data_IF_682290415770
#
_entry.id   IF_682290415770
#
_cell.length_a   1.000
_cell.length_b   1.000
_cell.length_c   1.000
_cell.angle_alpha   90.00
_cell.angle_beta   90.00
_cell.angle_gamma   90.00
#
_symmetry.space_group_name_H-M   'P 1'
#
loop_
_entity.id
_entity.type
_entity.pdbx_description
1 polymer ?
#
# COMPACT_ATOMS: atom_id res chain seq x y z
N UNK A 1 6.47 15.11 10.12
CA UNK A 1 5.97 14.01 11.63
C UNK A 1 6.57 14.18 12.30
N UNK A 2 7.48 14.85 12.78
CA UNK A 2 8.37 15.54 14.01
C UNK A 2 7.26 16.11 14.54
N UNK A 3 6.81 16.99 14.29
CA UNK A 3 5.58 18.06 15.06
C UNK A 3 4.50 17.63 15.14
N UNK A 4 4.14 16.22 14.64
CA UNK A 4 2.88 15.46 15.46
C UNK A 4 3.41 14.36 16.23
N UNK A 5 4.44 14.60 16.89
CA UNK A 5 5.06 13.25 18.24
C UNK A 5 4.53 14.06 19.35
N UNK A 6 3.06 12.73 19.69
CA UNK A 6 2.95 12.92 20.60
C UNK A 6 3.94 13.45 21.95
N UNK A 7 4.90 12.79 22.46
CA UNK A 7 6.03 13.10 22.92
C UNK A 7 6.22 14.69 23.10
N UNK A 8 6.36 15.25 22.18
CA UNK A 8 6.63 16.69 21.78
C UNK A 8 5.13 17.89 22.87
N UNK A 9 4.10 17.00 22.49
CA UNK A 9 2.89 17.75 23.30
C UNK A 9 2.97 17.69 24.51
N UNK A 10 3.11 16.57 25.07
CA UNK A 10 3.15 15.59 26.73
C UNK A 10 3.95 16.53 27.46
N UNK A 11 5.20 17.46 26.81
CA UNK A 11 6.73 17.55 27.35
C UNK A 11 6.45 18.47 28.64
N UNK A 12 5.52 19.42 28.44
CA UNK A 12 5.11 20.27 29.49
C UNK A 12 4.58 19.75 30.65
N UNK A 13 3.88 18.73 30.45
CA UNK A 13 3.48 17.98 31.74
C UNK A 13 3.69 16.71 32.05
N UNK A 14 4.59 16.82 32.36
CA UNK A 14 6.16 15.43 33.01
C UNK A 14 5.61 15.24 34.50
N UNK A 15 5.41 16.24 35.11
CA UNK A 15 5.03 16.06 36.68
C UNK A 15 3.49 15.68 37.55
N UNK A 16 2.46 15.90 36.04
CA UNK A 16 1.39 15.75 36.10
C UNK A 16 0.81 14.40 36.98
N UNK A 17 -0.11 14.62 37.63
CA UNK A 17 -1.19 13.23 38.28
C UNK A 17 -1.88 12.40 37.43
N UNK A 18 -1.58 12.11 36.51
CA UNK A 18 -2.40 11.39 35.63
C UNK A 18 -1.45 10.01 35.52
N UNK A 19 -2.52 8.99 35.16
CA UNK A 19 -2.04 7.44 35.14
C UNK A 19 -1.36 7.31 33.71
N UNK A 20 0.42 7.00 34.20
CA UNK A 20 1.01 6.85 33.04
C UNK A 20 1.66 8.25 33.35
N UNK A 21 2.42 9.05 33.75
CA UNK A 21 3.18 10.16 34.17
C UNK A 21 3.84 9.75 34.75
N UNK A 22 5.37 10.23 33.36
CA UNK A 22 6.65 9.68 33.96
C UNK A 22 7.40 10.46 32.18
N UNK A 23 8.42 10.16 32.73
CA UNK A 23 9.46 11.01 31.41
C UNK A 23 8.80 10.06 30.30
N UNK A 24 8.56 10.55 29.00
CA UNK A 24 8.18 10.43 28.08
C UNK A 24 6.73 9.79 27.86
N UNK A 25 6.17 9.99 28.52
CA UNK A 25 4.25 9.57 28.46
C UNK A 25 4.08 10.06 27.05
N UNK A 26 3.15 8.59 26.66
CA UNK A 26 2.43 9.38 25.13
C UNK A 26 1.09 9.87 25.49
N UNK A 27 0.60 9.16 27.02
CA UNK A 27 -0.56 9.34 27.67
C UNK A 27 -0.77 10.60 28.35
N UNK A 28 -1.36 11.61 27.62
CA UNK A 28 -1.45 13.52 28.24
C UNK A 28 -3.07 13.67 27.69
N UNK A 29 -3.83 14.22 28.20
CA UNK A 29 -5.13 15.05 28.03
C UNK A 29 -5.10 15.73 26.82
N UNK A 30 -4.20 16.36 26.57
CA UNK A 30 -3.43 17.50 25.00
C UNK A 30 -2.87 16.63 23.87
N UNK A 31 -2.55 15.82 24.37
CA UNK A 31 -2.13 14.73 23.10
C UNK A 31 -3.43 13.95 22.27
N UNK A 32 -4.77 13.63 23.15
CA UNK A 32 -5.99 12.61 23.02
C UNK A 32 -6.92 13.34 21.68
N UNK A 33 -6.36 14.62 20.65
CA UNK A 33 -6.91 15.13 19.69
C UNK A 33 -5.53 14.67 18.63
N UNK A 34 -4.68 14.67 18.57
CA UNK A 34 -3.62 14.43 17.84
C UNK A 34 -3.32 13.00 18.17
N UNK A 35 -3.69 11.85 18.83
CA UNK A 35 -3.34 10.48 18.75
C UNK A 35 -3.55 10.09 17.14
N UNK A 36 -5.02 10.03 17.09
CA UNK A 36 -5.59 9.88 16.15
C UNK A 36 -5.15 9.65 14.19
N UNK A 37 -4.77 11.23 14.23
CA UNK A 37 -4.04 11.23 13.07
C UNK A 37 -2.63 10.94 12.99
N UNK A 38 -1.56 10.95 14.08
CA UNK A 38 -0.33 10.36 14.35
C UNK A 38 -0.22 9.01 13.66
N UNK A 39 -1.45 7.84 14.72
CA UNK A 39 -1.81 6.73 14.42
C UNK A 39 -1.85 6.23 12.94
N UNK A 40 -2.88 6.59 12.39
CA UNK A 40 -2.89 7.03 10.71
C UNK A 40 -2.18 7.03 10.06
N UNK A 41 -1.19 8.09 10.39
CA UNK A 41 -0.08 8.28 9.37
C UNK A 41 1.04 7.61 9.73
N UNK A 42 1.47 7.20 10.91
CA UNK A 42 2.53 6.43 11.74
C UNK A 42 2.16 4.93 10.66
N UNK A 43 0.63 4.55 10.43
CA UNK A 43 0.47 3.01 10.03
C UNK A 43 0.79 3.67 8.00
N UNK A 44 0.45 4.31 7.34
CA UNK A 44 0.91 4.87 6.28
C UNK A 44 2.33 5.03 6.19
N UNK A 45 2.60 5.43 7.11
CA UNK A 45 4.47 5.35 6.65
C UNK A 45 4.85 3.68 6.83
N UNK A 46 4.54 3.09 8.02
CA UNK A 46 4.64 1.47 7.96
C UNK A 46 4.21 0.57 6.41
N UNK A 47 3.02 1.00 6.27
CA UNK A 47 3.06 0.55 4.71
C UNK A 47 3.84 1.30 3.68
N UNK A 48 4.06 2.26 3.54
CA UNK A 48 5.21 2.85 2.83
C UNK A 48 6.21 1.89 2.75
N UNK A 49 6.87 1.97 3.71
CA UNK A 49 8.63 0.45 4.31
C UNK A 49 8.40 -0.28 3.93
N UNK A 50 7.07 -1.01 3.79
CA UNK A 50 6.56 -2.27 3.34
C UNK A 50 6.96 -2.42 1.76
N UNK A 51 6.32 -1.56 1.11
CA UNK A 51 6.34 -1.14 -0.17
C UNK A 51 7.85 -0.64 -0.73
N UNK A 52 8.68 -0.11 -0.22
CA UNK A 52 9.91 0.16 -0.07
C UNK A 52 11.06 -1.23 0.17
N UNK A 53 10.19 -1.65 0.73
CA UNK A 53 10.61 -3.53 1.04
C UNK A 53 10.52 -4.28 -0.22
N UNK A 54 9.62 -4.03 -1.02
CA UNK A 54 9.51 -4.64 -1.78
C UNK A 54 10.30 -4.70 -2.93
N UNK A 55 10.95 -3.22 -3.06
CA UNK A 55 12.05 -2.93 -4.24
C UNK A 55 13.74 -3.45 -3.94
N UNK A 56 13.97 -3.64 -2.93
CA UNK A 56 14.36 -4.62 -2.36
C UNK A 56 14.51 -5.88 -2.91
N UNK A 57 13.66 -6.57 -3.46
CA UNK A 57 13.12 -7.44 -4.62
C UNK A 57 14.33 -7.59 -5.86
N UNK A 58 14.65 -6.57 -6.24
CA UNK A 58 15.70 -6.04 -7.41
C UNK A 58 16.73 -7.26 -6.69
N UNK A 59 17.12 -7.50 -6.09
CA UNK A 59 18.45 -8.13 -5.83
C UNK A 59 18.66 -9.54 -5.66
N UNK A 60 17.06 -10.30 -5.79
CA UNK A 60 16.71 -11.55 -6.65
C UNK A 60 15.88 -11.40 -8.20
N UNK A 61 16.86 -12.06 -8.82
CA UNK A 61 16.72 -12.49 -10.50
C UNK A 61 15.22 -12.58 -10.59
N UNK A 62 14.66 -13.85 -9.62
CA UNK A 62 13.50 -14.68 -9.87
C UNK A 62 12.26 -13.89 -9.58
N UNK A 63 12.50 -13.11 -8.75
CA UNK A 63 11.54 -12.32 -7.37
C UNK A 63 11.76 -11.04 -8.45
N UNK A 64 12.27 -9.91 -8.73
CA UNK A 64 12.42 -8.86 -9.46
C UNK A 64 11.84 -9.31 -11.07
N UNK A 65 11.81 -10.50 -11.61
CA UNK A 65 11.35 -10.09 -12.83
C UNK A 65 9.59 -10.60 -12.34
N UNK A 66 9.07 -11.38 -11.21
CA UNK A 66 8.17 -11.46 -10.38
C UNK A 66 7.47 -10.40 -10.77
N UNK A 67 7.93 -9.03 -9.65
CA UNK A 67 7.27 -8.23 -9.36
C UNK A 67 7.21 -6.93 -10.61
N UNK A 68 8.07 -7.28 -11.17
CA UNK A 68 7.58 -6.25 -12.93
C UNK A 68 6.55 -6.90 -13.45
N UNK A 69 6.61 -8.00 -13.55
CA UNK A 69 5.40 -8.32 -13.97
C UNK A 69 3.95 -8.47 -13.68
N UNK A 70 3.97 -8.14 -11.88
CA UNK A 70 2.66 -7.86 -11.04
C UNK A 70 2.21 -6.46 -11.44
N UNK A 71 4.01 -5.44 -11.53
CA UNK A 71 3.29 -3.94 -11.94
C UNK A 71 3.13 -3.88 -13.60
N UNK A 72 3.00 -4.36 -14.39
CA UNK A 72 2.76 -4.46 -15.97
C UNK A 72 1.32 -4.74 -15.42
N UNK A 73 0.78 -5.93 -15.12
CA UNK A 73 -0.55 -7.31 -14.85
C UNK A 73 -1.36 -5.45 -14.04
N UNK A 74 -1.01 -4.93 -13.28
CA UNK A 74 -1.78 -4.61 -12.36
C UNK A 74 -2.51 -2.99 -13.07
N UNK A 75 -1.67 -2.52 -13.71
CA UNK A 75 -2.39 -1.96 -15.15
C UNK A 75 -3.88 -2.45 -15.89
N UNK A 76 -3.70 -3.66 -16.23
CA UNK A 76 -4.90 -4.29 -16.83
C UNK A 76 -5.87 -4.52 -15.66
N UNK A 77 -5.09 -4.88 -14.48
CA UNK A 77 -6.46 -4.78 -13.22
C UNK A 77 -7.14 -3.36 -13.11
N UNK A 78 -6.54 -3.03 -13.41
CA UNK A 78 -6.61 -1.02 -12.12
C UNK A 78 -7.70 -0.94 -13.72
N UNK A 79 -8.05 -0.92 -15.11
CA UNK A 79 -8.86 -0.70 -16.14
C UNK A 79 -9.70 -2.01 -16.10
N UNK A 80 -9.66 -3.01 -15.76
CA UNK A 80 -11.13 -3.95 -15.19
C UNK A 80 -12.03 -3.55 -14.20
N UNK A 81 -10.98 -3.03 -12.60
CA UNK A 81 -11.69 -2.81 -11.59
C UNK A 81 -12.56 -1.12 -12.03
N UNK A 82 -12.31 -0.17 -12.79
CA UNK A 82 -12.73 0.57 -13.17
C UNK A 82 -13.98 -0.03 -13.52
N UNK A 83 -13.78 -0.29 -15.32
CA UNK A 83 -14.92 -0.99 -15.83
C UNK A 83 -15.92 -1.65 -14.69
N UNK A 84 -15.56 -2.56 -13.82
CA UNK A 84 -16.53 -3.15 -12.42
C UNK A 84 -17.33 -2.26 -11.59
N UNK A 85 -16.51 -1.04 -11.43
CA UNK A 85 -16.96 0.30 -10.97
C UNK A 85 -18.10 0.91 -11.50
N UNK A 86 -17.96 1.20 -12.71
CA UNK A 86 -18.69 1.30 -13.80
C UNK A 86 -19.86 0.80 -13.64
N UNK A 87 -20.51 -0.51 -13.94
CA UNK A 87 -21.13 -0.88 -14.18
C UNK A 87 -21.62 -1.44 -12.43
N UNK A 88 -21.09 -1.48 -11.27
CA UNK A 88 -21.75 -1.34 -10.07
C UNK A 88 -22.83 0.07 -9.85
N UNK A 89 -22.26 0.98 -10.46
CA UNK A 89 -23.01 2.54 -10.09
C UNK A 89 -23.97 1.94 -11.56
N UNK A 90 -23.57 2.14 -12.70
CA UNK A 90 -25.04 1.73 -13.39
C UNK A 90 -26.23 1.02 -13.02
N UNK A 91 -25.89 -0.19 -12.39
CA UNK A 91 -26.84 -1.20 -11.36
C UNK A 91 -27.17 -0.65 -10.55
N UNK A 92 -26.88 -0.04 -9.36
CA UNK A 92 -26.51 0.06 -8.07
C UNK A 92 -27.73 1.41 -8.69
N UNK A 93 -27.86 2.44 -9.34
CA UNK A 93 -28.68 3.51 -10.30
C UNK A 93 -30.19 2.84 -10.61
N UNK A 94 -29.64 1.95 -11.18
CA UNK A 94 -30.85 1.11 -11.82
C UNK A 94 -32.40 0.20 -10.96
N UNK A 95 -31.11 -0.05 -9.91
CA UNK A 95 -31.81 -0.50 -8.54
C UNK A 95 -32.39 0.09 -7.84
N UNK A 96 -31.92 1.48 -7.13
CA UNK A 96 -32.79 2.16 -6.99
C UNK A 96 -34.01 2.99 -7.24
N UNK A 97 -33.99 3.16 -8.58
CA UNK A 97 -34.68 3.30 -9.02
C UNK A 97 -35.92 2.37 -9.35
N UNK A 98 -36.14 1.41 -9.01
CA UNK A 98 -37.33 0.24 -8.38
C UNK A 98 -37.65 0.68 -7.33
N UNK A 99 -38.83 0.56 -7.51
CA UNK A 99 -39.69 1.24 -5.87
C UNK A 99 -39.54 -0.13 -5.27
N UNK A 100 -39.06 -0.29 -4.27
CA UNK A 100 -38.41 -1.65 -3.39
C UNK A 100 -38.30 -1.09 -1.78
N UNK A 101 -38.77 -2.18 -0.87
CA UNK A 101 -39.06 -1.80 0.67
C UNK A 101 -37.80 -2.60 1.52
N UNK A 102 -37.15 -2.66 0.71
CA UNK A 102 -35.39 -3.46 1.20
C UNK A 102 -34.36 -2.07 1.96
N UNK A 103 -33.93 -2.59 2.90
CA UNK A 103 -33.16 -1.88 3.68
C UNK A 103 -31.63 -1.18 3.04
N UNK A 104 -31.25 -2.42 2.44
CA UNK A 104 -29.69 -2.96 1.88
C UNK A 104 -29.96 -1.89 0.50
N UNK A 105 -30.84 -1.67 0.06
CA UNK A 105 -31.12 -0.97 -1.46
C UNK A 105 -31.84 0.13 -1.09
N UNK A 106 -32.06 0.56 0.35
CA UNK A 106 -32.57 2.22 0.39
C UNK A 106 -31.53 3.47 -0.41
N UNK A 107 -30.43 2.94 -0.62
CA UNK A 107 -29.80 4.18 -0.82
C UNK A 107 -28.62 3.80 -2.29
N UNK A 108 -27.94 4.44 -3.09
CA UNK A 108 -27.22 4.29 -4.16
C UNK A 108 -26.20 3.61 -3.65
N UNK A 109 -25.15 4.05 -2.72
CA UNK A 109 -24.42 4.05 -1.71
C UNK A 109 -24.74 2.33 -0.92
N UNK A 110 -25.68 2.09 -0.34
CA UNK A 110 -25.77 0.66 0.38
C UNK A 110 -26.17 -0.11 -0.95
N UNK A 111 -26.87 0.48 -2.34
CA UNK A 111 -27.01 -0.88 -3.26
C UNK A 111 -25.18 -1.21 -3.68
N UNK A 112 -24.46 -0.39 -4.22
CA UNK A 112 -23.33 0.01 -4.31
C UNK A 112 -22.68 -1.10 -3.34
N UNK A 113 -22.44 -0.72 -2.46
CA UNK A 113 -21.58 -1.90 -1.74
C UNK A 113 -22.12 -3.26 -1.02
N UNK A 114 -23.87 -3.34 -1.61
CA UNK A 114 -24.25 -4.70 -2.03
C UNK A 114 -23.63 -5.26 -3.19
N UNK A 115 -23.60 -4.79 -3.96
CA UNK A 115 -23.60 -5.11 -5.29
C UNK A 115 -21.86 -5.55 -5.34
N UNK A 116 -21.26 -4.72 -4.70
CA UNK A 116 -19.62 -5.26 -4.46
C UNK A 116 -19.64 -6.03 -3.95
N UNK A 117 -20.08 -6.50 -2.69
CA UNK A 117 -19.88 -7.64 -1.90
C UNK A 117 -20.69 -8.73 -2.38
N UNK A 118 -21.28 -8.69 -3.17
CA UNK A 118 -21.89 -9.72 -4.28
C UNK A 118 -21.06 -10.03 -6.03
N UNK A 119 -20.16 -8.98 -6.12
CA UNK A 119 -18.95 -9.40 -7.00
C UNK A 119 -17.63 -10.20 -6.52
N UNK A 120 -17.54 -9.88 -5.38
CA UNK A 120 -16.29 -10.44 -4.75
C UNK A 120 -17.14 -12.09 -4.03
N UNK A 121 -17.87 -12.00 -4.14
CA UNK A 121 -18.54 -13.15 -3.53
C UNK A 121 -18.45 -13.10 -2.09
N UNK A 122 -19.03 -12.00 -1.02
CA UNK A 122 -18.68 -11.95 0.02
C UNK A 122 -20.19 -11.96 1.04
N UNK A 123 -21.23 -11.58 -0.05
CA UNK A 123 -22.48 -11.41 0.89
C UNK A 123 -23.09 -12.66 1.48
N UNK A 124 -23.64 -12.21 2.41
CA UNK A 124 -23.85 -13.82 3.08
C UNK A 124 -24.95 -14.22 2.70
N UNK A 125 -25.35 -15.20 2.92
CA UNK A 125 -26.57 -16.83 2.32
C UNK A 125 -27.58 -15.73 2.98
N UNK A 126 -27.97 -15.75 4.29
CA UNK A 126 -28.94 -14.94 4.91
C UNK A 126 -30.09 -14.08 4.23
N UNK A 127 -28.88 -13.35 4.07
CA UNK A 127 -29.55 -11.51 3.03
C UNK A 127 -30.44 -11.74 2.20
N UNK A 128 -29.76 -12.92 1.30
CA UNK A 128 -30.09 -13.34 -0.26
C UNK A 128 -31.51 -14.33 -0.57
N UNK A 129 -32.01 -14.54 1.30
CA UNK A 129 -33.20 -14.88 1.15
C UNK A 129 -34.31 -14.04 1.20
N UNK A 130 -34.37 -13.39 1.72
CA UNK A 130 -34.91 -11.84 1.79
C UNK A 130 -34.56 -11.17 0.72
N UNK A 131 -33.73 -11.39 -0.01
CA UNK A 131 -33.67 -10.20 -1.57
C UNK A 131 -34.55 -11.12 -2.82
N UNK A 132 -34.76 -12.47 -2.19
CA UNK A 132 -35.83 -13.39 -3.16
C UNK A 132 -37.60 -12.83 -3.07
N UNK A 133 -37.75 -12.24 -2.15
CA UNK A 133 -39.12 -11.60 -2.06
C UNK A 133 -39.45 -10.76 -3.35
N UNK A 134 -38.13 -10.02 -3.77
CA UNK A 134 -38.52 -9.23 -4.56
C UNK A 134 -37.72 -9.92 -6.12
N UNK A 135 -38.82 -10.12 -6.58
CA UNK A 135 -38.44 -10.79 -7.85
C UNK A 135 -37.86 -9.53 -9.49
N UNK A 136 -38.22 -8.69 -9.63
CA UNK A 136 -37.04 -7.58 -10.02
C UNK A 136 -35.86 -7.26 -9.84
N UNK A 137 -35.48 -7.21 -8.81
CA UNK A 137 -34.45 -7.37 -8.01
C UNK A 137 -33.40 -8.29 -8.05
N UNK A 138 -33.93 -9.43 -7.72
CA UNK A 138 -33.37 -10.55 -8.05
C UNK A 138 -32.70 -10.77 -9.53
N UNK A 139 -33.90 -10.19 -10.72
CA UNK A 139 -33.32 -11.00 -11.75
C UNK A 139 -32.60 -9.75 -12.47
N UNK A 140 -32.40 -8.94 -11.55
CA UNK A 140 -31.45 -7.48 -12.25
C UNK A 140 -29.94 -8.24 -11.38
N UNK A 141 -30.06 -8.63 -10.44
CA UNK A 141 -28.65 -8.98 -9.34
C UNK A 141 -28.06 -10.30 -10.21
N UNK A 142 -29.23 -10.82 -10.06
CA UNK A 142 -28.48 -12.33 -11.37
C UNK A 142 -27.83 -11.66 -12.56
N UNK A 143 -28.36 -10.99 -13.74
CA UNK A 143 -28.04 -10.64 -14.85
C UNK A 143 -26.56 -10.03 -14.54
N UNK A 144 -26.68 -8.90 -13.25
CA UNK A 144 -25.39 -8.40 -13.30
C UNK A 144 -24.31 -9.30 -12.69
N UNK A 145 -24.62 -10.20 -12.06
CA UNK A 145 -23.84 -11.24 -11.63
C UNK A 145 -23.40 -12.32 -12.87
N UNK A 146 -23.95 -12.79 -14.01
CA UNK A 146 -23.65 -13.03 -14.69
C UNK A 146 -22.06 -12.57 -15.70
N UNK A 147 -22.85 -10.93 -16.21
CA UNK A 147 -21.72 -10.03 -16.14
C UNK A 147 -20.88 -10.04 -16.12
N UNK A 148 -20.75 -9.88 -14.82
CA UNK A 148 -19.30 -9.68 -13.70
C UNK A 148 -18.30 -11.08 -13.74
N UNK A 149 -19.26 -11.83 -13.48
CA UNK A 149 -18.51 -13.29 -13.05
C UNK A 149 -18.71 -14.43 -14.49
N UNK A 150 -19.24 -14.04 -15.56
CA UNK A 150 -19.18 -15.01 -16.48
C UNK A 150 -18.33 -13.97 -17.43
N UNK A 151 -18.87 -12.49 -18.11
CA UNK A 151 -18.19 -11.92 -19.01
C UNK A 151 -16.64 -11.36 -18.54
N UNK A 152 -16.79 -10.22 -17.62
CA UNK A 152 -15.88 -9.53 -16.92
C UNK A 152 -14.65 -10.48 -16.37
N UNK A 153 -15.22 -11.42 -15.79
CA UNK A 153 -13.95 -12.30 -15.03
C UNK A 153 -13.06 -13.50 -15.77
N UNK A 154 -14.09 -13.97 -17.00
CA UNK A 154 -13.00 -14.52 -17.90
C UNK A 154 -11.82 -13.92 -18.79
N UNK A 155 -13.17 -12.54 -19.22
CA UNK A 155 -11.71 -11.53 -19.94
C UNK A 155 -10.63 -11.21 -19.42
N UNK A 156 -10.52 -11.19 -17.68
CA UNK A 156 -9.75 -10.77 -17.03
C UNK A 156 -8.82 -11.83 -17.41
N UNK A 157 -9.04 -13.03 -16.94
CA UNK A 157 -8.43 -14.31 -16.92
C UNK A 157 -7.76 -14.62 -18.16
N UNK A 158 -8.44 -13.82 -19.55
CA UNK A 158 -7.68 -14.03 -20.60
C UNK A 158 -6.55 -13.34 -21.00
N UNK A 159 -6.91 -11.81 -20.61
CA UNK A 159 -6.03 -10.60 -20.94
C UNK A 159 -4.88 -10.98 -19.96
N UNK A 160 -4.62 -11.62 -18.56
CA UNK A 160 -3.61 -11.83 -18.12
C UNK A 160 -2.56 -12.98 -18.62
N UNK A 161 -3.34 -14.12 -19.06
CA UNK A 161 -2.60 -14.96 -19.55
C UNK A 161 -1.80 -14.19 -20.91
N UNK A 162 -2.49 -13.81 -21.63
CA UNK A 162 -1.86 -13.09 -22.75
C UNK A 162 -0.87 -12.28 -22.71
N UNK A 163 -1.02 -11.12 -21.73
CA UNK A 163 -0.15 -10.15 -21.28
C UNK A 163 1.23 -11.20 -20.50
N UNK A 164 0.72 -12.06 -19.52
CA UNK A 164 1.99 -12.68 -19.33
C UNK A 164 3.01 -13.63 -20.06
N UNK A 165 2.43 -14.27 -20.84
CA UNK A 165 2.86 -14.80 -22.15
C UNK A 165 3.99 -13.59 -22.74
N UNK A 166 3.32 -13.15 -23.30
CA UNK A 166 3.71 -11.90 -23.82
C UNK A 166 5.44 -11.44 -23.32
N UNK A 167 4.86 -11.13 -21.96
CA UNK A 167 6.12 -10.06 -20.75
C UNK A 167 7.13 -11.37 -21.12
N UNK A 168 6.69 -12.66 -20.13
CA UNK A 168 7.95 -13.19 -19.43
C UNK A 168 9.67 -13.29 -20.48
N UNK A 169 8.95 -13.02 -21.69
CA UNK A 169 10.33 -13.70 -22.19
C UNK A 169 11.27 -11.97 -21.92
N UNK A 170 10.48 -10.62 -21.91
CA UNK A 170 11.16 -9.75 -22.22
C UNK A 170 12.01 -9.71 -21.13
N UNK A 171 11.23 -9.87 -20.13
CA UNK A 171 11.46 -9.86 -18.28
C UNK A 171 12.95 -9.91 -18.11
N UNK A 172 13.20 -11.12 -18.73
CA UNK A 172 14.66 -11.76 -18.55
C UNK A 172 15.91 -10.52 -19.03
N UNK A 173 15.65 -10.30 -20.06
CA UNK A 173 16.58 -9.69 -20.57
C UNK A 173 16.52 -7.79 -19.48
N UNK A 174 15.30 -7.69 -19.28
CA UNK A 174 15.37 -6.08 -18.51
C UNK A 174 15.97 -6.28 -17.30
N UNK A 175 15.42 -7.67 -16.32
CA UNK A 175 16.15 -7.73 -15.27
C UNK A 175 17.85 -7.71 -15.12
N UNK A 176 18.63 -8.02 -16.49
CA UNK A 176 20.02 -8.00 -16.23
C UNK A 176 20.67 -6.43 -16.53
N UNK A 177 19.79 -6.32 -17.49
CA UNK A 177 20.36 -4.78 -17.81
C UNK A 177 19.93 -3.78 -16.43
N UNK A 178 18.78 -4.17 -15.52
CA UNK A 178 18.83 -3.48 -14.33
C UNK A 178 19.64 -3.67 -13.16
N UNK A 179 19.93 -4.99 -13.63
CA UNK A 179 21.09 -5.64 -11.98
C UNK A 179 22.39 -4.51 -13.10
N UNK A 180 22.63 -4.60 -14.09
CA UNK A 180 24.16 -3.84 -14.65
C UNK A 180 24.07 -2.09 -14.28
N UNK A 181 22.93 -1.36 -14.68
CA UNK A 181 22.70 -0.85 -13.76
C UNK A 181 23.36 0.24 -12.54
N UNK A 182 22.32 -0.66 -11.91
CA UNK A 182 22.66 -0.33 -10.27
C UNK A 182 24.18 -0.74 -9.96
N UNK A 183 24.46 -1.66 -10.54
CA UNK A 183 26.46 -2.07 -10.00
C UNK A 183 27.00 -0.54 -10.94
N UNK A 184 26.87 -0.26 -11.71
CA UNK A 184 27.46 0.93 -12.13
C UNK A 184 27.21 2.11 -11.68
N UNK A 185 25.83 2.61 -11.09
CA UNK A 185 25.43 3.39 -10.48
C UNK A 185 26.25 3.53 -8.87
N UNK A 186 26.65 2.13 -8.11
CA UNK A 186 27.43 1.81 -6.81
C UNK A 186 28.68 1.98 -7.03
N UNK A 187 29.12 1.69 -8.39
CA UNK A 187 30.50 1.77 -8.57
C UNK A 187 31.02 3.31 -8.68
N UNK A 188 30.21 3.97 -9.47
CA UNK A 188 30.40 5.50 -9.86
C UNK A 188 30.19 6.44 -8.05
N UNK A 189 29.42 6.30 -7.37
CA UNK A 189 29.17 6.51 -6.08
C UNK A 189 30.40 6.15 -4.93
N UNK A 190 30.95 4.81 -5.62
CA UNK A 190 32.39 4.58 -4.70
C UNK A 190 33.83 4.98 -5.52
N UNK A 191 33.63 5.21 -6.45
CA UNK A 191 34.82 6.18 -7.02
C UNK A 191 34.54 7.86 -6.53
N UNK A 192 33.38 7.86 -6.69
CA UNK A 192 33.48 9.72 -6.05
C UNK A 192 32.99 10.02 -4.66
N UNK A 193 33.22 9.24 -3.54
CA UNK A 193 33.52 8.43 -2.19
C UNK A 193 34.77 8.60 -2.14
N UNK A 194 35.21 9.97 -2.17
CA UNK A 194 37.02 9.60 -1.25
C UNK A 194 36.65 9.36 0.47
N UNK A 195 37.20 8.39 0.30
CA UNK A 195 37.13 7.70 1.90
C UNK A 195 37.34 8.85 2.40
N UNK A 196 36.65 9.68 2.95
CA UNK A 196 36.79 11.11 4.06
C UNK A 196 35.67 10.92 4.83
N UNK A 197 36.17 10.87 6.07
CA UNK A 197 35.67 11.09 7.52
C UNK A 197 33.62 10.76 7.41
N UNK A 198 33.95 9.25 7.90
CA UNK A 198 32.88 8.96 9.36
C UNK A 198 32.57 10.22 9.83
N UNK A 199 32.44 11.33 9.86
CA UNK A 199 31.68 12.47 10.66
C UNK A 199 30.29 12.09 11.24
N UNK A 200 30.42 10.82 12.27
CA UNK A 200 29.47 11.21 12.88
C UNK A 200 28.74 12.25 13.26
N UNK A 201 27.27 12.65 12.98
CA UNK A 201 26.61 13.88 13.51
C UNK A 201 26.33 13.03 14.92
N UNK A 202 27.53 13.10 15.89
CA UNK A 202 27.34 12.99 16.78
C UNK A 202 27.21 14.47 17.56
N UNK A 203 25.78 14.77 17.78
CA UNK A 203 25.68 16.21 18.69
C UNK A 203 26.83 17.13 19.13
N UNK A 204 26.57 18.19 18.94
CA UNK A 204 27.03 19.37 19.08
C UNK A 204 27.43 19.11 20.47
N UNK A 205 27.88 18.76 21.48
CA UNK A 205 28.37 19.05 22.85
C UNK A 205 29.61 19.38 23.14
N UNK A 206 29.75 20.45 22.83
CA UNK A 206 30.85 21.62 23.29
C UNK A 206 32.35 20.37 24.37
N UNK A 207 32.66 19.46 24.05
CA UNK A 207 33.89 19.70 24.85
C UNK A 207 34.89 19.89 24.45
N UNK A 208 36.09 20.65 24.33
CA UNK A 208 36.69 20.86 23.43
C UNK A 208 37.92 20.06 24.26
N UNK A 209 38.87 19.23 23.34
CA UNK A 209 40.29 18.33 23.52
C UNK A 209 40.66 18.01 22.11
N UNK A 210 42.74 18.08 22.04
CA UNK A 210 43.61 18.32 21.79
C UNK A 210 43.91 17.72 20.37
N UNK A 211 44.46 18.31 19.60
CA UNK A 211 45.12 17.82 18.28
C UNK A 211 46.13 16.74 18.48
N UNK A 212 46.11 15.44 17.96
CA UNK A 212 47.37 15.04 17.56
C UNK A 212 47.41 13.46 17.51
N UNK A 213 46.86 12.64 16.02
CA UNK A 213 47.13 11.62 15.94
C UNK A 213 47.19 10.86 14.57
N UNK A 214 48.32 10.81 13.74
CA UNK A 214 48.97 9.75 12.80
C UNK A 214 47.93 9.25 11.99
N UNK A 215 47.87 9.13 10.29
CA UNK A 215 47.56 8.30 10.02
C UNK A 215 48.08 6.81 10.03
N UNK A 216 46.94 6.20 9.73
CA UNK A 216 46.96 4.73 9.56
C UNK A 216 45.86 4.36 7.96
N UNK A 217 46.78 3.88 6.99
CA UNK A 217 46.29 3.22 5.99
C UNK A 217 45.58 1.81 6.27
N UNK A 218 44.42 1.12 5.67
CA UNK A 218 44.23 -0.11 5.85
C UNK A 218 43.26 -0.26 4.24
N UNK A 219 44.11 -0.89 3.62
CA UNK A 219 43.01 -1.56 1.95
C UNK A 219 42.00 -2.67 2.27
N UNK A 220 40.81 -1.78 1.75
CA UNK A 220 40.16 -3.03 2.19
C UNK A 220 39.86 -4.11 0.79
N UNK A 221 40.10 -5.07 0.49
CA UNK A 221 39.85 -5.66 -0.57
C UNK A 221 38.52 -6.62 -0.82
N UNK A 222 38.24 -6.76 -1.95
CA UNK A 222 37.64 -7.45 -2.89
C UNK A 222 36.91 -8.75 -2.17
N UNK A 223 35.75 -8.76 -1.69
CA UNK A 223 34.98 -10.25 -2.37
C UNK A 223 33.55 -10.45 -1.98
#
# INVERSE_FOLDING_TARGET
MCTQEPIFWCMGNMDGDFPGSGLFTSACPEAVSHLEIYSITAGVSMFLYWLLIMNLSIFSMQISAFVLVCGQVMGELLLFLTSLAFLILAFATSVSAISHQLPDFAGIDAAALSLLAISLGLFPSEKFLELKESVWVTLLVVLFVIIVVAFLLNLLVAQLNQAYASVYLDMQGYARLNRAEVIVQAAQLGVSAPMTRISLPFCELGIRAPQGASRLLIPFVLL
#
